data_IF_841598213123
#
_entry.id   IF_841598213123
#
_cell.length_a   1.000
_cell.length_b   1.000
_cell.length_c   1.000
_cell.angle_alpha   90.00
_cell.angle_beta   90.00
_cell.angle_gamma   90.00
#
_symmetry.space_group_name_H-M   'P 1'
#
loop_
_entity.id
_entity.type
_entity.pdbx_description
1 polymer ?
#
# COMPACT_ATOMS: atom_id res chain seq x y z
N UNK A 1 28.50 66.08 6.04
CA UNK A 1 29.68 65.27 5.46
C UNK A 1 29.66 64.11 6.09
N UNK A 2 30.36 64.37 7.10
CA UNK A 2 30.69 63.05 7.71
C UNK A 2 30.04 61.93 8.60
N UNK A 3 28.88 62.64 8.81
CA UNK A 3 27.75 61.66 9.19
C UNK A 3 27.19 60.26 8.04
N UNK A 4 27.28 61.48 6.92
CA UNK A 4 26.43 59.91 5.67
C UNK A 4 27.51 59.46 5.41
N UNK A 5 28.99 59.39 5.38
CA UNK A 5 29.87 58.49 4.87
C UNK A 5 30.13 57.44 6.50
N UNK A 6 29.75 57.51 7.51
CA UNK A 6 29.46 56.84 8.53
C UNK A 6 28.02 55.80 8.29
N UNK A 7 27.08 56.29 8.04
CA UNK A 7 26.04 55.42 7.40
C UNK A 7 26.53 54.51 6.82
N UNK A 8 27.06 55.13 5.20
CA UNK A 8 27.26 54.53 4.49
C UNK A 8 28.25 53.46 4.94
N UNK A 9 29.60 53.30 5.19
CA UNK A 9 29.98 52.78 6.22
C UNK A 9 29.65 51.27 7.10
N UNK A 10 28.24 51.60 7.91
CA UNK A 10 27.66 50.83 8.57
C UNK A 10 26.91 50.17 7.52
N UNK A 11 26.52 50.47 6.56
CA UNK A 11 25.33 49.90 5.90
C UNK A 11 26.35 48.71 4.73
N UNK A 12 27.46 49.30 4.11
CA UNK A 12 28.51 48.19 3.73
C UNK A 12 28.98 47.14 4.63
N UNK A 13 29.35 47.65 6.29
CA UNK A 13 30.22 46.57 6.93
C UNK A 13 28.79 45.87 7.06
N UNK A 14 27.52 45.69 6.89
CA UNK A 14 26.45 44.92 7.25
C UNK A 14 26.06 44.04 5.76
N UNK A 15 26.33 44.69 4.88
CA UNK A 15 26.44 43.74 3.28
C UNK A 15 27.25 43.02 3.18
N UNK A 16 28.21 43.31 3.65
CA UNK A 16 29.44 42.40 3.69
C UNK A 16 29.57 40.90 4.93
N UNK A 17 28.80 40.98 5.84
CA UNK A 17 28.57 40.10 6.43
C UNK A 17 27.54 39.23 6.73
N UNK A 18 26.54 39.32 5.70
CA UNK A 18 25.57 38.45 5.01
C UNK A 18 26.24 37.42 4.32
N UNK A 19 27.06 37.42 3.53
CA UNK A 19 27.87 36.29 2.79
C UNK A 19 28.79 35.58 3.24
N UNK A 20 29.03 34.74 4.52
CA UNK A 20 29.74 34.09 5.29
C UNK A 20 28.60 33.21 6.15
N UNK A 21 27.57 32.26 5.60
CA UNK A 21 26.54 31.93 6.59
C UNK A 21 26.25 30.11 5.60
N UNK A 22 27.68 29.34 4.81
CA UNK A 22 27.44 28.53 4.37
C UNK A 22 27.09 27.11 5.45
N UNK A 23 25.95 26.60 5.48
CA UNK A 23 25.48 26.06 6.50
C UNK A 23 25.77 24.74 5.68
N UNK A 24 26.75 23.98 6.29
CA UNK A 24 26.94 22.58 6.33
C UNK A 24 26.01 21.66 6.89
N UNK A 25 24.81 21.28 5.60
CA UNK A 25 24.17 20.08 6.09
C UNK A 25 24.98 18.81 6.23
N UNK A 26 25.00 18.75 7.48
CA UNK A 26 25.56 17.44 8.02
C UNK A 26 24.85 15.81 7.80
N UNK A 27 24.98 15.09 6.69
CA UNK A 27 24.63 13.61 6.49
C UNK A 27 24.78 13.38 7.69
N UNK A 28 23.76 12.42 7.92
CA UNK A 28 23.34 11.47 9.32
C UNK A 28 22.99 10.46 8.05
N UNK A 29 24.72 9.27 8.34
CA UNK A 29 24.81 7.96 8.06
C UNK A 29 23.42 7.48 8.84
N UNK A 30 22.74 6.82 8.64
CA UNK A 30 21.54 6.34 8.96
C UNK A 30 22.43 4.58 8.73
N UNK A 31 22.38 4.26 9.62
CA UNK A 31 23.30 2.54 10.10
C UNK A 31 21.78 1.40 9.45
N UNK A 32 22.42 0.51 8.28
CA UNK A 32 21.33 -0.48 7.90
C UNK A 32 20.75 -1.51 9.26
N UNK A 33 19.88 -1.08 10.00
CA UNK A 33 19.28 -2.23 11.30
C UNK A 33 18.57 -3.43 10.13
N UNK A 34 18.99 -4.70 9.23
CA UNK A 34 17.85 -5.65 9.03
C UNK A 34 17.76 -6.14 9.97
N UNK A 35 16.41 -6.39 10.47
CA UNK A 35 16.08 -7.08 11.73
C UNK A 35 14.46 -8.13 11.16
N UNK A 36 14.69 -9.43 10.64
CA UNK A 36 13.53 -10.28 10.87
C UNK A 36 12.51 -9.95 11.70
N UNK A 37 11.35 -10.45 11.00
CA UNK A 37 10.13 -10.65 11.86
C UNK A 37 10.15 -11.28 13.39
N UNK A 38 9.48 -10.85 14.60
CA UNK A 38 8.98 -11.72 15.70
C UNK A 38 8.32 -10.66 16.13
N UNK A 39 6.67 -10.76 16.65
CA UNK A 39 5.90 -10.24 17.60
C UNK A 39 6.47 -10.16 19.34
N UNK A 40 6.65 -9.52 19.51
CA UNK A 40 5.84 -9.49 21.08
C UNK A 40 5.62 -8.43 21.48
N UNK A 41 4.48 -8.06 22.29
CA UNK A 41 3.97 -7.06 23.16
C UNK A 41 4.55 -5.76 23.79
N UNK A 42 3.88 -4.51 23.65
CA UNK A 42 4.14 -2.81 24.74
C UNK A 42 3.07 -3.01 25.69
N UNK A 43 2.94 -2.73 26.64
CA UNK A 43 2.61 -2.34 28.04
C UNK A 43 4.20 -0.95 28.55
N UNK A 44 3.47 0.17 28.12
CA UNK A 44 3.66 1.74 29.44
C UNK A 44 5.08 1.79 29.70
N UNK A 45 5.58 2.88 29.45
CA UNK A 45 6.22 4.09 30.25
C UNK A 45 7.08 3.75 31.07
N UNK A 46 8.28 4.83 30.55
CA UNK A 46 8.45 5.51 31.67
C UNK A 46 9.94 6.68 31.30
N UNK A 47 10.27 7.84 31.23
CA UNK A 47 10.95 8.73 31.40
C UNK A 47 12.52 8.59 31.03
N UNK A 48 13.16 9.78 30.54
CA UNK A 48 14.85 9.28 30.29
C UNK A 48 15.70 8.94 31.50
N UNK A 49 17.15 8.66 31.40
CA UNK A 49 17.96 9.42 31.72
C UNK A 49 19.14 8.72 30.62
N UNK A 50 20.39 9.76 30.02
CA UNK A 50 21.31 9.50 29.40
C UNK A 50 22.28 9.59 30.38
N UNK A 51 23.04 8.58 30.49
CA UNK A 51 24.78 8.32 30.91
C UNK A 51 25.36 7.76 30.38
N UNK A 52 26.61 7.72 29.86
CA UNK A 52 27.86 6.95 28.82
C UNK A 52 28.35 5.18 30.00
N UNK A 53 27.95 4.42 28.99
CA UNK A 53 28.75 3.47 29.58
C UNK A 53 30.09 3.23 28.87
N UNK A 54 31.16 2.72 29.13
CA UNK A 54 32.57 2.42 28.92
C UNK A 54 32.71 1.30 28.11
N UNK A 55 32.91 1.17 27.01
CA UNK A 55 33.53 0.12 26.24
C UNK A 55 34.52 -1.18 27.35
N UNK A 56 33.83 -2.02 27.34
CA UNK A 56 34.67 -3.14 27.80
C UNK A 56 34.79 -4.12 26.83
N UNK A 57 35.57 -4.50 26.44
CA UNK A 57 36.13 -5.69 25.28
C UNK A 57 35.51 -6.86 25.80
N UNK A 58 34.46 -7.78 25.68
CA UNK A 58 34.16 -9.05 25.97
C UNK A 58 34.92 -10.07 24.94
N UNK A 59 36.31 -10.41 25.51
CA UNK A 59 36.74 -12.16 24.36
C UNK A 59 35.93 -13.28 24.52
N UNK A 60 34.83 -13.48 22.84
CA UNK A 60 34.49 -14.77 22.70
C UNK A 60 35.53 -15.58 22.56
N UNK A 61 34.99 -17.01 23.72
CA UNK A 61 35.50 -18.33 23.29
C UNK A 61 35.63 -18.70 22.23
N UNK A 62 35.87 -19.49 20.80
CA UNK A 62 36.07 -20.24 19.75
C UNK A 62 35.45 -21.60 20.42
N UNK A 63 34.30 -22.28 19.75
CA UNK A 63 33.76 -23.29 19.66
C UNK A 63 33.98 -24.59 18.25
N UNK A 64 34.10 -25.62 18.79
CA UNK A 64 35.07 -26.30 17.55
C UNK A 64 33.91 -26.18 16.51
N UNK A 65 34.53 -26.30 15.35
CA UNK A 65 33.99 -26.24 14.17
C UNK A 65 33.78 -28.04 13.70
N UNK A 66 32.16 -28.51 14.25
CA UNK A 66 31.77 -29.51 13.73
C UNK A 66 31.48 -29.78 11.70
N UNK A 67 32.28 -30.22 11.33
CA UNK A 67 32.45 -30.24 9.66
C UNK A 67 30.97 -31.24 9.50
N UNK A 68 29.81 -30.77 9.45
CA UNK A 68 28.62 -31.43 8.66
C UNK A 68 28.89 -31.86 7.25
N UNK A 69 29.20 -33.41 6.82
CA UNK A 69 29.14 -33.70 5.27
C UNK A 69 27.90 -33.39 5.02
N UNK A 70 28.00 -32.72 4.71
CA UNK A 70 26.70 -31.93 3.47
C UNK A 70 26.31 -33.05 2.13
N UNK A 71 25.87 -34.19 2.40
CA UNK A 71 25.08 -35.09 1.74
C UNK A 71 23.50 -35.30 1.78
N UNK A 72 23.14 -34.24 1.83
CA UNK A 72 21.19 -34.09 1.43
C UNK A 72 20.83 -33.19 0.32
N UNK A 73 20.92 -33.58 -0.82
CA UNK A 73 20.47 -32.88 -2.01
C UNK A 73 19.16 -32.64 -1.54
N UNK A 74 18.38 -31.43 -1.26
CA UNK A 74 17.31 -31.23 -0.64
C UNK A 74 16.74 -31.11 -1.97
N UNK A 75 15.82 -31.85 -1.95
CA UNK A 75 14.83 -31.97 -2.47
C UNK A 75 14.04 -30.76 -3.03
N UNK A 76 13.90 -30.11 -3.81
CA UNK A 76 13.55 -28.39 -3.76
C UNK A 76 11.92 -29.17 -3.80
N UNK A 77 11.42 -28.52 -3.00
CA UNK A 77 9.67 -28.20 -2.21
C UNK A 77 8.64 -28.23 -3.78
N UNK A 78 8.20 -29.13 -4.07
CA UNK A 78 7.68 -28.88 -5.31
C UNK A 78 6.51 -27.51 -5.42
N UNK A 79 6.12 -27.27 -4.15
CA UNK A 79 5.10 -26.63 -4.22
C UNK A 79 5.62 -25.20 -3.34
N UNK A 80 6.94 -24.86 -4.19
CA UNK A 80 7.52 -23.66 -4.23
C UNK A 80 7.73 -22.50 -5.04
N UNK A 81 7.19 -23.13 -6.25
CA UNK A 81 6.96 -22.72 -7.70
C UNK A 81 5.35 -22.43 -8.29
N UNK A 82 4.41 -23.02 -7.15
CA UNK A 82 3.17 -23.40 -7.52
C UNK A 82 2.47 -21.92 -6.83
N UNK A 83 1.56 -21.17 -7.75
CA UNK A 83 0.50 -20.22 -7.37
C UNK A 83 -0.80 -20.41 -7.36
N UNK A 84 -0.84 -21.16 -6.37
CA UNK A 84 -2.29 -21.08 -6.07
C UNK A 84 -3.57 -20.15 -6.09
N UNK A 85 -4.82 -20.27 -6.68
CA UNK A 85 -5.79 -19.22 -6.69
C UNK A 85 -5.73 -18.70 -5.48
N UNK A 86 -7.02 -17.67 -5.05
CA UNK A 86 -6.90 -17.21 -3.77
C UNK A 86 -8.36 -18.56 -3.16
N UNK A 87 -8.04 -18.68 -1.67
CA UNK A 87 -8.76 -19.36 -0.98
C UNK A 87 -8.00 -20.96 -0.87
N UNK A 88 -6.74 -20.85 -1.95
CA UNK A 88 -5.69 -22.19 -2.10
C UNK A 88 -5.02 -22.42 -1.72
N UNK A 89 -4.06 -23.20 -1.30
CA UNK A 89 -2.26 -23.55 -0.39
C UNK A 89 -2.18 -25.07 -1.64
N UNK A 90 -0.68 -24.73 -1.71
CA UNK A 90 -0.24 -25.87 -2.47
C UNK A 90 0.06 -27.23 -1.40
N UNK A 91 -0.25 -28.04 -1.53
CA UNK A 91 0.32 -29.62 -1.01
C UNK A 91 0.55 -30.39 -1.88
N UNK A 92 1.36 -31.62 -1.69
CA UNK A 92 1.76 -32.34 -1.90
C UNK A 92 1.03 -33.84 -2.21
N UNK A 93 0.37 -34.40 -3.25
CA UNK A 93 -0.37 -35.86 -3.19
C UNK A 93 0.60 -36.94 -2.29
N UNK A 94 -0.14 -38.01 -2.77
CA UNK A 94 0.73 -39.39 -2.79
C UNK A 94 1.67 -39.55 -4.05
N UNK A 95 1.31 -39.33 -4.98
CA UNK A 95 2.63 -39.02 -6.07
C UNK A 95 3.48 -38.15 -5.97
N UNK A 96 4.21 -37.53 -4.84
CA UNK A 96 5.03 -36.11 -4.99
C UNK A 96 4.29 -35.05 -5.98
N UNK A 97 3.29 -34.78 -6.05
CA UNK A 97 2.85 -33.84 -7.40
C UNK A 97 2.26 -32.44 -6.54
N UNK A 98 2.75 -31.77 -6.85
CA UNK A 98 1.99 -30.39 -6.36
C UNK A 98 0.88 -29.88 -6.38
N UNK A 99 -0.27 -29.92 -5.31
CA UNK A 99 -1.65 -29.66 -5.84
C UNK A 99 -2.37 -28.58 -5.25
N UNK A 100 -3.30 -27.81 -5.84
CA UNK A 100 -3.96 -26.21 -5.08
C UNK A 100 -4.90 -27.56 -4.27
N UNK A 101 -4.73 -26.98 -3.26
CA UNK A 101 -6.02 -27.73 -2.28
C UNK A 101 -6.90 -26.11 -1.61
N UNK A 102 -8.16 -26.50 -0.85
CA UNK A 102 -8.68 -24.95 -0.55
C UNK A 102 -8.03 -25.11 1.29
N UNK A 103 -7.92 -24.02 1.47
CA UNK A 103 -6.89 -23.93 2.52
C UNK A 103 -7.96 -24.47 3.44
N UNK A 104 -7.67 -24.93 4.69
CA UNK A 104 -7.61 -26.53 5.65
C UNK A 104 -8.38 -25.66 6.83
N UNK A 105 -7.52 -24.26 7.44
CA UNK A 105 -7.63 -23.57 8.56
C UNK A 105 -7.39 -22.13 8.74
N UNK A 106 -8.28 -21.00 8.48
CA UNK A 106 -8.17 -19.82 8.68
C UNK A 106 -7.55 -19.36 10.01
N UNK A 107 -7.17 -18.18 10.17
CA UNK A 107 -6.72 -17.62 11.26
C UNK A 107 -7.69 -16.87 12.05
N UNK A 108 -7.90 -16.83 13.29
CA UNK A 108 -8.94 -16.26 13.80
C UNK A 108 -8.92 -14.87 14.44
N UNK A 109 -9.33 -13.77 13.87
CA UNK A 109 -9.05 -11.84 14.17
C UNK A 109 -10.25 -11.87 15.55
N UNK A 110 -9.45 -11.35 16.52
CA UNK A 110 -10.28 -10.97 17.76
C UNK A 110 -10.02 -9.86 17.07
N UNK A 111 -9.28 -8.89 16.42
CA UNK A 111 -9.85 -7.08 16.06
C UNK A 111 -10.96 -7.42 15.05
N UNK A 112 -11.82 -6.29 15.77
CA UNK A 112 -13.11 -5.75 15.10
C UNK A 112 -12.90 -5.24 13.59
N UNK A 113 -11.78 -4.56 13.55
CA UNK A 113 -11.12 -4.02 12.39
C UNK A 113 -10.65 -4.84 10.94
N UNK A 114 -9.99 -6.44 11.52
CA UNK A 114 -9.37 -7.34 10.38
C UNK A 114 -10.50 -8.12 10.24
N UNK A 115 -11.99 -8.20 10.72
CA UNK A 115 -13.12 -8.79 10.17
C UNK A 115 -13.18 -8.30 8.89
N UNK A 116 -13.98 -9.07 8.23
CA UNK A 116 -14.56 -8.85 6.94
C UNK A 116 -16.21 -8.62 6.92
N UNK A 117 -16.73 -7.90 5.89
CA UNK A 117 -18.32 -7.55 5.77
C UNK A 117 -18.17 -8.66 4.27
N UNK A 118 -19.43 -9.31 3.88
CA UNK A 118 -19.37 -9.87 2.97
C UNK A 118 -20.44 -8.95 1.82
N UNK A 119 -20.88 -9.42 0.46
CA UNK A 119 -21.76 -9.13 -0.49
C UNK A 119 -22.72 -9.51 0.23
N UNK A 120 -23.02 -10.48 1.18
CA UNK A 120 -24.15 -11.14 1.83
C UNK A 120 -24.93 -9.99 3.08
N UNK A 121 -23.91 -8.90 3.41
CA UNK A 121 -24.11 -8.03 4.63
C UNK A 121 -23.57 -9.44 5.82
N UNK A 122 -23.32 -10.19 5.37
CA UNK A 122 -22.35 -11.06 6.80
C UNK A 122 -21.31 -10.81 7.21
N UNK A 123 -21.02 -10.84 8.41
CA UNK A 123 -19.55 -11.02 9.17
C UNK A 123 -18.54 -12.10 8.72
N UNK A 124 -17.74 -11.97 8.55
CA UNK A 124 -17.01 -13.36 8.97
C UNK A 124 -15.58 -12.86 9.76
N UNK A 125 -15.39 -13.63 10.31
CA UNK A 125 -13.74 -13.86 11.12
C UNK A 125 -12.59 -13.35 10.37
N UNK A 126 -12.19 -13.49 9.62
CA UNK A 126 -11.17 -13.14 8.94
C UNK A 126 -11.24 -12.96 6.92
N UNK A 127 -10.55 -12.02 6.13
CA UNK A 127 -10.83 -12.42 4.65
C UNK A 127 -10.48 -14.42 4.12
N UNK A 128 -9.18 -14.89 4.60
CA UNK A 128 -8.92 -15.93 4.82
C UNK A 128 -10.53 -16.66 4.56
N UNK A 129 -11.49 -16.51 5.73
CA UNK A 129 -12.67 -17.16 5.66
C UNK A 129 -13.40 -17.29 4.40
N UNK A 130 -13.46 -16.07 3.83
CA UNK A 130 -14.75 -15.75 2.77
C UNK A 130 -13.82 -16.85 1.65
N UNK A 131 -12.45 -16.29 1.19
CA UNK A 131 -12.40 -17.17 0.50
C UNK A 131 -11.60 -18.98 0.31
N UNK A 132 -11.81 -18.81 1.58
CA UNK A 132 -12.41 -20.75 1.58
C UNK A 132 -13.54 -21.25 1.61
N UNK A 133 -14.10 -20.21 2.06
CA UNK A 133 -16.01 -20.47 2.12
C UNK A 133 -16.14 -20.54 0.36
N UNK A 134 -15.83 -19.51 -0.54
CA UNK A 134 -15.72 -19.57 -1.90
C UNK A 134 -14.78 -20.41 -2.77
N UNK A 135 -14.09 -21.05 -1.91
CA UNK A 135 -13.08 -22.39 -2.69
C UNK A 135 -14.14 -23.88 -2.53
N UNK A 136 -14.68 -23.69 -1.30
CA UNK A 136 -15.09 -24.85 -1.18
C UNK A 136 -16.44 -24.97 -1.75
N UNK A 137 -17.29 -24.10 -2.19
CA UNK A 137 -18.24 -23.79 -3.03
C UNK A 137 -17.99 -23.88 -4.58
N UNK A 138 -16.53 -23.47 -4.77
CA UNK A 138 -16.43 -23.59 -6.36
C UNK A 138 -15.59 -25.27 -6.92
N UNK A 139 -16.07 -25.61 -5.15
CA UNK A 139 -15.52 -26.90 -5.28
C UNK A 139 -16.27 -28.37 -5.23
N UNK A 140 -17.48 -27.95 -4.64
CA UNK A 140 -18.42 -28.54 -4.59
C UNK A 140 -18.09 -29.36 -3.34
N UNK A 141 -17.13 -29.15 -2.40
CA UNK A 141 -17.15 -29.53 -0.85
C UNK A 141 -18.20 -29.63 0.13
N UNK A 142 -18.64 -30.61 0.80
CA UNK A 142 -19.94 -30.62 1.56
C UNK A 142 -19.42 -29.48 2.97
N UNK A 143 -18.61 -28.67 2.85
CA UNK A 143 -18.42 -27.15 4.40
C UNK A 143 -18.78 -26.55 2.89
N UNK A 144 -19.54 -26.53 2.53
CA UNK A 144 -19.76 -25.19 1.46
C UNK A 144 -21.07 -25.01 2.36
N UNK A 145 -21.51 -23.63 2.73
CA UNK A 145 -22.60 -23.37 3.33
C UNK A 145 -24.14 -23.59 2.23
N UNK A 146 -23.71 -23.34 1.20
CA UNK A 146 -24.58 -23.03 0.02
C UNK A 146 -24.14 -22.37 -1.26
N UNK A 147 -25.20 -22.50 -2.30
CA UNK A 147 -24.38 -22.40 -4.05
C UNK A 147 -24.60 -20.48 -3.75
N UNK A 148 -25.32 -19.91 -3.24
CA UNK A 148 -25.26 -18.13 -2.89
C UNK A 148 -23.98 -17.64 -2.82
N UNK A 149 -22.96 -18.59 -1.93
CA UNK A 149 -22.26 -18.64 -1.06
C UNK A 149 -20.74 -18.64 -2.45
N UNK A 150 -20.69 -19.18 -3.82
CA UNK A 150 -19.89 -19.35 -4.52
C UNK A 150 -19.12 -17.90 -5.04
N UNK A 151 -19.81 -17.20 -5.32
CA UNK A 151 -19.68 -15.78 -5.75
C UNK A 151 -19.37 -14.76 -4.52
N UNK A 152 -19.33 -15.40 -3.10
CA UNK A 152 -18.96 -14.59 -1.83
C UNK A 152 -17.77 -13.48 -2.43
N UNK A 153 -17.66 -12.23 -2.00
CA UNK A 153 -16.63 -11.87 -2.22
C UNK A 153 -16.48 -10.85 -1.05
N UNK A 154 -15.36 -10.02 -0.48
CA UNK A 154 -15.48 -9.06 0.69
C UNK A 154 -15.69 -7.84 0.03
N UNK A 155 -16.61 -7.06 1.00
CA UNK A 155 -17.38 -6.03 0.38
C UNK A 155 -16.77 -4.60 0.79
N UNK A 156 -15.93 -4.65 1.90
CA UNK A 156 -15.32 -4.02 2.67
C UNK A 156 -14.76 -4.76 4.14
N UNK A 157 -13.55 -4.30 4.57
CA UNK A 157 -12.87 -4.58 6.25
C UNK A 157 -13.37 -4.13 7.02
N UNK A 158 -13.97 -4.87 8.10
CA UNK A 158 -14.78 -4.43 9.78
C UNK A 158 -15.70 -5.58 9.46
N UNK A 159 -16.44 -5.03 10.56
CA UNK A 159 -17.48 -5.90 11.18
C UNK A 159 -18.80 -5.05 10.26
N UNK A 160 -20.09 -6.31 9.72
CA UNK A 160 -21.06 -5.66 8.95
C UNK A 160 -21.60 -4.34 9.79
N UNK A 161 -22.21 -3.22 9.28
CA UNK A 161 -23.00 -1.95 9.79
C UNK A 161 -23.74 -1.25 9.05
N UNK A 162 -24.51 -0.89 9.41
CA UNK A 162 -25.79 -0.17 8.02
C UNK A 162 -24.96 1.18 8.11
N UNK A 163 -24.72 1.42 6.32
CA UNK A 163 -24.12 2.69 6.18
C UNK A 163 -24.99 3.26 5.84
N UNK A 164 -24.67 4.82 5.45
CA UNK A 164 -25.58 6.30 5.23
C UNK A 164 -25.55 5.76 4.02
N UNK A 165 -26.17 6.66 3.27
CA UNK A 165 -26.67 6.58 2.03
C UNK A 165 -25.55 8.02 1.56
N UNK A 166 -24.70 7.66 -0.04
CA UNK A 166 -24.25 8.93 0.11
C UNK A 166 -25.35 10.31 -0.67
N UNK A 167 -25.50 11.20 0.13
CA UNK A 167 -25.82 12.02 -0.16
C UNK A 167 -25.23 13.02 -1.09
N UNK A 168 -26.32 13.73 -1.79
CA UNK A 168 -25.69 14.69 -2.95
C UNK A 168 -24.84 15.84 -3.08
N UNK A 169 -24.23 16.30 -1.51
CA UNK A 169 -23.68 17.50 -1.09
C UNK A 169 -22.14 16.57 -0.54
N UNK A 170 -21.78 15.29 -0.35
CA UNK A 170 -21.46 14.64 -0.31
C UNK A 170 -20.58 13.96 -1.29
N UNK A 171 -20.68 13.66 -2.35
CA UNK A 171 -20.90 13.08 -3.70
C UNK A 171 -20.07 14.42 -4.33
N UNK A 172 -20.68 15.26 -4.37
CA UNK A 172 -20.16 16.57 -4.99
C UNK A 172 -19.10 17.03 -4.38
N UNK A 173 -19.07 16.88 -2.98
CA UNK A 173 -17.04 16.96 -2.29
C UNK A 173 -16.48 15.60 -2.99
N UNK A 174 -16.81 14.78 -3.18
CA UNK A 174 -16.06 13.49 -3.21
C UNK A 174 -14.84 13.53 -4.01
N UNK A 175 -14.94 13.84 -5.13
CA UNK A 175 -13.97 13.60 -6.07
C UNK A 175 -12.55 14.66 -6.25
N UNK A 176 -12.60 15.67 -5.49
CA UNK A 176 -11.90 16.80 -4.77
C UNK A 176 -11.14 15.80 -3.58
N UNK A 177 -11.69 15.59 -2.35
CA UNK A 177 -11.49 14.74 -1.34
C UNK A 177 -10.61 13.78 -2.15
N UNK A 178 -11.28 13.21 -2.95
CA UNK A 178 -10.01 11.85 -3.60
C UNK A 178 -8.75 12.53 -4.09
N UNK A 179 -9.01 13.20 -5.08
CA UNK A 179 -7.45 13.90 -5.40
C UNK A 179 -6.41 14.28 -4.28
N UNK A 180 -6.98 14.97 -3.47
CA UNK A 180 -6.08 15.50 -2.52
C UNK A 180 -5.92 14.18 -1.24
N UNK A 181 -6.59 12.82 -1.32
CA UNK A 181 -6.02 12.00 -0.46
C UNK A 181 -5.01 10.78 -1.55
N UNK A 182 -5.13 11.14 -2.59
CA UNK A 182 -4.41 10.28 -3.38
C UNK A 182 -2.72 11.24 -3.17
N UNK A 183 -3.02 12.31 -3.64
CA UNK A 183 -1.65 12.83 -3.80
C UNK A 183 -0.79 12.64 -2.56
N UNK A 184 -2.02 13.03 -0.74
CA UNK A 184 -1.31 12.35 -0.02
C UNK A 184 -0.38 11.05 0.54
N UNK A 185 -1.56 10.23 -0.16
CA UNK A 185 -0.65 9.00 0.20
C UNK A 185 0.63 8.90 -0.61
N UNK A 186 0.42 9.24 -2.46
CA UNK A 186 1.61 9.43 -2.83
C UNK A 186 2.90 9.86 -2.14
N UNK A 187 2.96 11.10 -1.67
CA UNK A 187 3.96 11.35 -1.08
C UNK A 187 4.20 10.83 0.30
N UNK A 188 3.30 10.01 1.04
CA UNK A 188 3.55 9.19 2.27
C UNK A 188 4.23 8.02 1.77
N UNK A 189 4.38 7.39 0.55
CA UNK A 189 5.10 6.19 -0.11
C UNK A 189 6.59 6.95 -0.36
N UNK A 190 6.41 8.07 -1.24
CA UNK A 190 7.94 8.62 -1.78
C UNK A 190 8.78 8.64 -0.16
N UNK A 191 8.26 9.20 1.06
CA UNK A 191 8.81 9.43 2.07
C UNK A 191 9.54 8.07 2.57
N UNK A 192 8.07 6.94 2.52
CA UNK A 192 8.72 5.72 3.09
C UNK A 192 9.69 5.33 2.07
N UNK A 193 10.03 5.60 0.75
CA UNK A 193 11.00 5.05 -0.35
C UNK A 193 10.12 3.87 -0.53
N UNK A 194 8.54 3.54 -0.93
CA UNK A 194 8.11 2.51 -1.59
C UNK A 194 8.15 2.76 -3.22
N UNK A 195 8.21 4.15 -3.58
CA UNK A 195 7.83 4.34 -5.04
C UNK A 195 9.28 4.04 -5.57
N UNK A 196 8.82 3.59 -6.83
CA UNK A 196 9.99 3.36 -8.41
C UNK A 196 10.39 4.57 -7.98
N UNK A 197 11.43 4.78 -9.38
CA UNK A 197 12.19 5.53 -9.31
C UNK A 197 11.59 7.14 -10.24
N UNK A 198 10.46 6.26 -11.39
CA UNK A 198 9.76 6.99 -12.12
C UNK A 198 8.77 7.70 -11.07
N UNK A 199 7.64 6.96 -10.10
CA UNK A 199 6.51 7.41 -9.83
C UNK A 199 7.25 8.53 -8.80
N UNK A 200 8.26 8.50 -8.05
CA UNK A 200 8.77 9.82 -7.61
C UNK A 200 9.32 10.80 -7.94
N UNK A 201 9.52 10.57 -9.41
CA UNK A 201 9.89 12.01 -10.25
C UNK A 201 9.00 12.74 -10.35
N UNK A 202 7.72 11.99 -10.44
CA UNK A 202 6.59 12.50 -10.67
C UNK A 202 5.88 13.12 -9.48
N UNK A 203 6.37 12.59 -8.20
CA UNK A 203 5.63 13.04 -7.39
C UNK A 203 6.55 14.40 -6.46
N UNK A 204 7.45 14.88 -7.30
CA UNK A 204 8.63 16.06 -6.90
C UNK A 204 7.87 16.72 -8.07
N UNK A 205 7.37 16.65 -9.10
CA UNK A 205 6.77 17.38 -10.39
C UNK A 205 5.78 17.96 -9.46
N UNK A 206 4.71 17.36 -9.11
CA UNK A 206 3.35 17.59 -8.25
C UNK A 206 3.51 18.35 -7.10
N UNK A 207 4.59 18.15 -6.23
CA UNK A 207 5.08 19.00 -5.26
C UNK A 207 5.34 20.64 -5.75
N UNK A 208 5.82 20.98 -6.78
CA UNK A 208 6.41 21.99 -7.33
C UNK A 208 5.32 22.71 -8.42
N UNK A 209 4.73 21.69 -8.89
CA UNK A 209 3.54 21.96 -10.06
C UNK A 209 2.07 21.64 -9.54
N UNK A 210 1.17 22.98 -9.25
CA UNK A 210 -0.31 23.05 -8.48
C UNK A 210 -1.03 22.54 -9.69
N UNK A 211 -0.78 22.31 -11.08
CA UNK A 211 -1.60 21.73 -12.55
C UNK A 211 -1.05 20.36 -12.22
N UNK A 212 0.16 19.87 -11.78
CA UNK A 212 0.09 18.06 -12.05
C UNK A 212 0.02 17.83 -10.44
N UNK A 213 0.05 18.41 -9.86
CA UNK A 213 -0.24 18.09 -8.35
C UNK A 213 -1.00 16.88 -8.36
N UNK A 214 -2.84 16.70 -8.66
CA UNK A 214 -3.30 15.81 -8.67
C UNK A 214 -3.69 14.99 -9.85
N UNK A 215 -3.02 15.35 -11.02
CA UNK A 215 -2.57 14.83 -12.69
C UNK A 215 -1.90 13.67 -12.22
N UNK A 216 -0.91 13.67 -11.52
CA UNK A 216 0.30 13.20 -11.32
C UNK A 216 0.04 11.70 -10.70
N UNK A 217 -0.34 12.37 -9.09
CA UNK A 217 -1.47 11.23 -8.31
C UNK A 217 -2.80 10.34 -8.50
N UNK A 218 -3.03 11.15 -9.73
CA UNK A 218 -4.59 10.23 -10.42
C UNK A 218 -4.24 9.13 -11.52
N UNK A 219 -2.71 9.54 -12.09
CA UNK A 219 -1.95 8.53 -13.43
C UNK A 219 -1.57 7.49 -12.25
N UNK A 220 -0.41 8.09 -11.14
CA UNK A 220 -0.06 6.79 -10.65
C UNK A 220 -0.83 6.19 -9.91
N UNK A 221 -1.80 6.51 -9.44
CA UNK A 221 -2.37 5.10 -9.03
C UNK A 221 -3.06 4.90 -9.83
N UNK A 222 -3.81 5.20 -11.20
CA UNK A 222 -4.79 4.34 -11.90
C UNK A 222 -3.82 3.38 -12.42
N UNK A 223 -2.30 3.47 -12.87
CA UNK A 223 -1.46 2.55 -13.33
C UNK A 223 -1.01 1.64 -12.12
N UNK A 224 -0.63 2.17 -10.76
CA UNK A 224 -0.69 1.19 -9.42
C UNK A 224 -1.91 0.05 -8.97
N UNK A 225 -2.85 0.39 -9.82
CA UNK A 225 -4.48 -0.47 -10.09
C UNK A 225 -4.68 -1.17 -11.17
N UNK A 226 -4.18 -0.67 -12.17
CA UNK A 226 -3.73 -1.26 -13.76
C UNK A 226 -2.78 -2.54 -13.44
N UNK A 227 -3.15 -3.81 -12.65
CA UNK A 227 -2.43 -4.41 -12.41
C UNK A 227 -1.80 -5.48 -13.46
N UNK A 228 -2.00 -7.32 -12.93
CA UNK A 228 -1.23 -8.35 -14.58
C UNK A 228 -2.91 -8.59 -14.43
N UNK A 229 -3.35 -8.93 -15.80
CA UNK A 229 -2.56 -8.52 -17.02
C UNK A 229 -2.65 -6.47 -17.11
N UNK A 230 -1.61 -6.08 -17.36
CA UNK A 230 -1.62 -4.28 -17.92
C UNK A 230 -2.33 -4.12 -19.09
N UNK A 231 -3.75 -4.03 -18.94
CA UNK A 231 -4.50 -4.03 -19.90
C UNK A 231 -5.58 -2.24 -19.97
N UNK A 232 -4.75 -1.27 -19.44
CA UNK A 232 -4.63 -0.28 -19.32
C UNK A 232 -6.24 0.22 -19.48
N UNK A 233 -6.77 -0.88 -18.54
CA UNK A 233 -8.18 -0.62 -17.97
C UNK A 233 -8.30 -1.12 -16.46
N UNK A 234 -9.06 -0.59 -15.15
CA UNK A 234 -8.97 -0.55 -13.88
C UNK A 234 -10.49 -1.59 -13.64
N UNK A 235 -10.24 -2.47 -13.68
CA UNK A 235 -11.46 -3.79 -13.53
C UNK A 235 -11.97 -3.75 -11.93
N UNK A 236 -13.40 -4.10 -11.46
CA UNK A 236 -13.89 -4.04 -9.76
C UNK A 236 -13.02 -4.63 -9.41
N UNK A 237 -12.39 -5.70 -9.71
CA UNK A 237 -11.21 -6.30 -8.54
C UNK A 237 -10.08 -5.74 -8.37
N UNK A 238 -9.72 -5.14 -9.09
CA UNK A 238 -8.28 -3.99 -8.95
C UNK A 238 -8.74 -2.65 -8.30
N UNK A 239 -9.89 -2.29 -8.19
CA UNK A 239 -10.46 -1.24 -7.36
C UNK A 239 -10.22 -1.47 -5.76
N UNK A 240 -10.38 -2.91 -5.71
CA UNK A 240 -10.42 -3.72 -4.46
C UNK A 240 -9.47 -2.99 -3.20
N UNK A 241 -7.93 -2.83 -3.46
CA UNK A 241 -7.39 -2.04 -2.31
C UNK A 241 -7.79 -0.72 -1.96
N UNK A 242 -8.33 -0.01 -3.00
CA UNK A 242 -8.94 1.37 -2.43
C UNK A 242 -10.50 1.34 -1.96
N UNK A 243 -11.07 0.44 -2.65
CA UNK A 243 -12.62 0.29 -2.28
C UNK A 243 -12.72 -0.48 -0.84
N UNK A 244 -12.59 -1.30 -0.68
CA UNK A 244 -12.55 -2.53 0.60
C UNK A 244 -12.41 -1.67 1.72
N UNK A 245 -10.76 -1.09 2.27
CA UNK A 245 -10.40 -1.24 3.02
C UNK A 245 -11.01 0.55 3.47
N UNK A 246 -11.26 1.27 2.76
CA UNK A 246 -11.82 2.75 2.63
C UNK A 246 -13.28 2.97 3.08
N UNK A 247 -14.45 2.06 2.60
CA UNK A 247 -15.33 2.04 2.15
C UNK A 247 -16.19 2.02 3.64
N UNK A 248 -16.01 0.84 4.78
CA UNK A 248 -16.08 1.67 6.08
C UNK A 248 -15.95 2.74 6.81
N UNK A 249 -14.96 3.89 6.23
CA UNK A 249 -14.67 5.64 6.41
C UNK A 249 -15.27 6.51 5.81
N UNK A 250 -15.91 5.92 4.28
CA UNK A 250 -16.20 6.87 3.64
C UNK A 250 -17.04 6.17 2.69
N UNK A 251 -18.59 6.40 2.78
CA UNK A 251 -19.63 5.62 2.55
C UNK A 251 -20.09 6.12 0.92
N UNK A 252 -19.11 7.36 0.66
CA UNK A 252 -19.21 7.75 -0.98
C UNK A 252 -18.47 6.70 -2.35
N UNK A 253 -17.53 6.31 -1.77
CA UNK A 253 -16.48 5.47 -2.63
C UNK A 253 -16.99 4.59 -3.10
N UNK A 254 -17.97 3.57 -2.93
CA UNK A 254 -18.21 2.46 -3.87
C UNK A 254 -19.57 3.06 -5.17
N UNK A 255 -20.35 4.23 -4.68
CA UNK A 255 -21.38 4.99 -5.48
C UNK A 255 -20.33 5.83 -6.19
N UNK A 256 -19.58 6.43 -5.59
CA UNK A 256 -18.77 7.28 -6.57
C UNK A 256 -17.51 6.55 -7.94
N UNK A 257 -17.09 5.32 -7.62
CA UNK A 257 -16.18 4.19 -8.36
C UNK A 257 -17.08 3.46 -9.48
N UNK A 258 -18.34 3.52 -9.32
CA UNK A 258 -19.67 3.15 -10.07
C UNK A 258 -20.19 4.12 -10.74
N UNK A 259 -19.63 5.08 -10.90
CA UNK A 259 -20.43 6.15 -11.62
C UNK A 259 -19.27 7.18 -12.30
N UNK A 260 -17.94 6.59 -12.18
CA UNK A 260 -16.77 6.41 -12.98
C UNK A 260 -16.84 5.64 -14.40
N UNK A 261 -16.98 4.05 -14.25
CA UNK A 261 -17.84 3.61 -15.42
C UNK A 261 -19.22 3.68 -16.05
N UNK A 262 -18.58 4.88 -17.01
CA UNK A 262 -19.52 5.76 -17.75
C UNK A 262 -20.24 4.73 -18.82
N UNK A 263 -19.49 3.75 -19.36
CA UNK A 263 -20.23 2.48 -20.48
C UNK A 263 -20.63 1.71 -20.05
N UNK A 264 -20.69 1.38 -18.23
CA UNK A 264 -20.65 0.13 -17.72
C UNK A 264 -20.41 -1.16 -18.85
N UNK A 265 -18.76 -0.82 -18.64
CA UNK A 265 -18.27 -1.97 -19.65
C UNK A 265 -17.23 -3.07 -17.98
N UNK A 266 -17.86 -2.32 -16.86
CA UNK A 266 -17.37 -2.68 -15.51
C UNK A 266 -15.87 -2.61 -15.41
N UNK A 267 -15.27 -1.46 -16.69
CA UNK A 267 -13.99 -1.14 -15.79
C UNK A 267 -13.86 0.34 -16.08
N UNK A 268 -12.64 0.78 -15.68
CA UNK A 268 -12.49 2.04 -15.68
C UNK A 268 -10.81 2.64 -16.19
N UNK A 269 -11.56 3.34 -17.66
CA UNK A 269 -9.87 3.24 -18.57
C UNK A 269 -9.59 5.19 -18.10
N UNK A 270 -8.03 5.43 -17.95
CA UNK A 270 -7.74 6.51 -17.28
C UNK A 270 -8.36 8.08 -17.95
N UNK A 271 -9.13 8.27 -19.03
CA UNK A 271 -10.04 8.77 -19.41
C UNK A 271 -11.09 9.20 -17.98
N UNK A 272 -11.61 7.67 -18.44
CA UNK A 272 -12.81 8.03 -17.25
C UNK A 272 -12.28 8.58 -15.91
N UNK A 273 -11.60 7.42 -15.27
CA UNK A 273 -10.52 8.21 -13.96
C UNK A 273 -11.07 9.70 -13.55
N UNK A 274 -10.01 10.09 -15.18
CA UNK A 274 -9.86 11.38 -15.30
C UNK A 274 -10.57 12.47 -14.74
N UNK A 275 -12.08 12.30 -15.50
CA UNK A 275 -13.05 12.63 -15.86
C UNK A 275 -13.60 12.72 -14.55
N UNK A 276 -13.97 11.52 -13.75
CA UNK A 276 -14.61 11.76 -12.50
C UNK A 276 -13.85 12.29 -11.26
N UNK A 277 -12.63 12.42 -11.24
CA UNK A 277 -11.89 13.35 -11.05
C UNK A 277 -11.63 14.79 -11.14
N UNK A 278 -11.88 15.09 -12.40
CA UNK A 278 -12.77 16.51 -12.88
C UNK A 278 -11.30 17.31 -12.65
N UNK A 279 -10.64 15.94 -13.48
CA UNK A 279 -9.20 16.65 -13.74
C UNK A 279 -9.48 16.71 -15.83
N UNK A 280 -8.26 17.76 -15.90
CA UNK A 280 -8.08 18.20 -17.27
C UNK A 280 -7.96 16.84 -18.33
N UNK A 281 -8.03 16.71 -19.25
CA UNK A 281 -7.93 15.47 -20.22
C UNK A 281 -6.82 15.79 -20.61
N UNK A 282 -6.41 17.02 -21.41
CA UNK A 282 -5.54 17.27 -21.80
C UNK A 282 -3.79 16.82 -21.05
N UNK A 283 -4.25 17.00 -20.04
CA UNK A 283 -3.20 17.10 -18.71
C UNK A 283 -2.59 15.22 -18.33
N UNK A 284 -3.78 14.36 -19.24
CA UNK A 284 -3.81 12.79 -18.52
C UNK A 284 -3.16 12.00 -19.66
N UNK A 285 -2.03 11.95 -20.00
CA UNK A 285 -0.69 11.23 -20.21
C UNK A 285 -0.63 9.90 -19.69
N UNK A 286 -0.97 8.96 -20.60
CA UNK A 286 -0.29 7.38 -19.68
C UNK A 286 1.00 7.70 -19.82
N UNK A 287 1.38 7.74 -18.49
CA UNK A 287 2.68 7.53 -17.75
C UNK A 287 3.16 6.76 -17.29
N UNK A 288 2.29 5.17 -17.09
CA UNK A 288 2.57 4.05 -16.41
C UNK A 288 3.85 3.52 -16.11
N UNK A 289 4.70 3.18 -15.36
CA UNK A 289 6.31 2.35 -15.75
C UNK A 289 5.97 1.37 -16.16
N UNK A 290 6.76 1.33 -17.47
CA UNK A 290 7.18 0.35 -18.07
C UNK A 290 8.22 -1.04 -17.54
N UNK A 291 7.40 -1.65 -16.63
CA UNK A 291 8.00 -2.95 -16.16
C UNK A 291 8.49 -3.71 -17.02
N UNK A 292 9.74 -2.77 -17.46
CA UNK A 292 9.97 -3.84 -17.92
C UNK A 292 10.49 -5.86 -16.76
N UNK A 293 10.10 -6.67 -17.67
CA UNK A 293 9.98 -7.68 -16.58
C UNK A 293 11.77 -8.14 -17.07
N UNK A 294 12.59 -7.97 -15.94
CA UNK A 294 14.12 -8.69 -15.82
C UNK A 294 13.77 -9.86 -15.05
#
# INVERSE_FOLDING_TARGET
>A
MKIQFFILAIVLAILVTDSLAEKTRKHKKYRRHRVSTTSTELNLDNELNDEPVRDMDVEIPEEPETEITDNNAFSADPCLKVHCGAGRICEIDEDDEPQCICIPDCPIEVDSRRKVCSNHNETWTSDCAIYQQRCWCSTGDKRCKGEEYRHIHIEYYGVCRDMPECTKEEMADFPRRMRDWLFNVMRDLADRRELTPHYLKMEREAETNLTRRWTNAAIWKWCDLDGQPHDRSVSRHELFPIRAPLMSLEHCIAPFLNACDTDDDHRITLKEWGSCLELDEDELEDKCDEITEE
#
